data_IF_320713478533
#
_entry.id   IF_320713478533
#
_cell.length_a   1.000
_cell.length_b   1.000
_cell.length_c   1.000
_cell.angle_alpha   90.00
_cell.angle_beta   90.00
_cell.angle_gamma   90.00
#
_symmetry.space_group_name_H-M   'P 1'
#
loop_
_entity.id
_entity.type
_entity.pdbx_description
1 polymer ?
#
# COMPACT_ATOMS: atom_id res chain seq x y z
N UNK A 1 0.58 -16.81 15.56
CA UNK A 1 1.66 -16.56 14.76
C UNK A 1 2.67 -18.08 14.10
N UNK A 2 2.32 -18.27 13.00
CA UNK A 2 3.44 -18.98 12.73
C UNK A 2 3.72 -18.02 11.60
N UNK A 3 4.98 -17.89 11.30
CA UNK A 3 5.91 -17.32 10.58
C UNK A 3 6.04 -17.77 9.14
N UNK A 4 5.99 -19.12 9.24
CA UNK A 4 6.22 -20.05 8.07
C UNK A 4 5.13 -20.31 7.38
N UNK A 5 3.82 -19.97 7.89
CA UNK A 5 2.64 -20.12 6.74
C UNK A 5 2.24 -18.34 6.25
N UNK A 6 2.52 -17.56 7.34
CA UNK A 6 2.25 -16.13 6.70
C UNK A 6 3.53 -15.13 7.69
N UNK A 7 4.38 -15.12 6.86
CA UNK A 7 5.64 -13.96 7.39
C UNK A 7 5.18 -12.37 7.54
N UNK A 8 4.05 -11.89 6.69
CA UNK A 8 3.72 -10.66 7.01
C UNK A 8 2.19 -10.81 7.88
N UNK A 9 1.74 -9.93 8.75
CA UNK A 9 0.77 -9.47 9.15
C UNK A 9 -0.37 -8.41 8.60
N UNK A 10 -1.20 -8.29 8.53
CA UNK A 10 -1.91 -6.58 7.69
C UNK A 10 -1.92 -6.30 9.08
N UNK A 11 -1.88 -4.95 9.64
CA UNK A 11 -2.28 -4.05 10.87
C UNK A 11 -3.10 -3.08 9.93
N UNK A 12 -4.02 -2.94 10.12
CA UNK A 12 -5.20 -2.27 9.42
C UNK A 12 -6.02 -0.69 10.19
N UNK A 13 -6.58 0.29 9.63
CA UNK A 13 -6.91 1.04 10.67
C UNK A 13 -7.04 2.63 9.59
N UNK A 14 -8.33 2.64 8.44
CA UNK A 14 -8.53 3.55 7.56
C UNK A 14 -8.60 4.92 8.94
N UNK A 15 -7.82 5.52 8.97
CA UNK A 15 -7.40 7.55 9.18
C UNK A 15 -7.40 8.29 8.55
N UNK A 16 -7.63 8.06 6.69
CA UNK A 16 -7.53 8.85 6.16
C UNK A 16 -9.05 8.67 5.03
N UNK A 17 -9.31 10.00 4.40
CA UNK A 17 -10.63 9.63 3.27
C UNK A 17 -9.32 10.56 1.82
N UNK A 18 -10.02 10.73 1.15
CA UNK A 18 -9.16 11.67 0.13
C UNK A 18 -8.93 13.04 0.74
N UNK A 19 -7.97 13.46 0.37
CA UNK A 19 -6.80 14.85 0.31
C UNK A 19 -7.10 14.81 1.81
N UNK A 20 -7.27 14.39 2.72
CA UNK A 20 -7.19 14.13 4.42
C UNK A 20 -7.02 13.31 5.00
N UNK A 21 -6.73 13.62 6.28
CA UNK A 21 -6.95 12.29 7.37
C UNK A 21 -8.33 12.72 8.43
N UNK A 22 -8.77 11.62 8.71
CA UNK A 22 -10.08 11.42 9.47
C UNK A 22 -10.08 12.57 10.86
N UNK A 23 -8.46 12.01 11.47
CA UNK A 23 -8.93 12.89 12.40
C UNK A 23 -7.51 13.54 12.47
N UNK A 24 -7.56 14.74 13.40
CA UNK A 24 -5.86 15.53 13.43
C UNK A 24 -4.93 14.77 14.08
N UNK A 25 -3.73 15.08 13.40
CA UNK A 25 -2.38 14.16 13.29
C UNK A 25 -1.89 14.41 14.96
N UNK A 26 -2.29 15.81 15.91
CA UNK A 26 -2.14 15.67 17.49
C UNK A 26 -2.98 14.53 18.31
N UNK A 27 -4.55 14.12 17.79
CA UNK A 27 -5.46 13.01 17.98
C UNK A 27 -4.85 11.65 17.36
N UNK A 28 -3.90 11.63 16.25
CA UNK A 28 -3.66 10.27 15.80
C UNK A 28 -2.27 9.83 16.87
N UNK A 29 -1.58 10.97 16.94
CA UNK A 29 -0.08 10.84 17.90
C UNK A 29 -0.71 10.45 19.67
N UNK A 30 -1.66 10.93 20.13
CA UNK A 30 -2.16 10.33 21.50
C UNK A 30 -2.77 8.79 21.20
N UNK A 31 -3.88 8.85 20.45
CA UNK A 31 -4.60 7.91 20.45
C UNK A 31 -4.56 7.11 19.85
N UNK A 32 -3.95 7.06 18.44
CA UNK A 32 -4.02 5.84 17.37
C UNK A 32 -2.71 5.28 17.66
N UNK A 33 -1.25 5.96 16.73
CA UNK A 33 0.00 5.23 16.94
C UNK A 33 0.71 4.40 17.91
N UNK A 34 0.34 5.10 19.38
CA UNK A 34 0.88 3.82 20.55
C UNK A 34 -0.05 2.72 20.35
N UNK A 35 -1.55 2.56 20.25
CA UNK A 35 -2.05 1.57 19.93
C UNK A 35 -1.73 0.89 18.96
N UNK A 36 -1.52 1.33 17.82
CA UNK A 36 -0.62 0.42 16.23
C UNK A 36 0.65 0.14 16.70
N UNK A 37 1.27 0.68 17.52
CA UNK A 37 2.97 0.36 17.87
C UNK A 37 2.38 -0.90 18.71
N UNK A 38 1.76 -1.11 19.83
CA UNK A 38 1.37 -1.88 20.70
C UNK A 38 1.41 -2.98 19.56
N UNK A 39 0.15 -3.03 18.58
CA UNK A 39 -0.22 -4.22 18.12
C UNK A 39 1.32 -4.61 17.22
N UNK A 40 1.95 -4.01 16.30
CA UNK A 40 3.34 -4.10 15.95
C UNK A 40 4.00 -4.54 16.64
N UNK A 41 4.10 -4.64 17.49
CA UNK A 41 5.37 -4.85 18.52
C UNK A 41 5.37 -6.21 19.15
N UNK A 42 3.54 -6.88 19.16
CA UNK A 42 3.18 -7.73 19.59
C UNK A 42 3.65 -8.86 18.24
N UNK A 43 3.49 -8.57 16.66
CA UNK A 43 3.70 -9.14 15.62
C UNK A 43 4.84 -9.68 15.43
N UNK A 44 6.12 -8.16 16.17
CA UNK A 44 7.61 -8.63 15.99
C UNK A 44 8.23 -9.61 16.63
N UNK A 45 7.44 -9.94 17.82
CA UNK A 45 7.80 -11.10 19.05
C UNK A 45 7.99 -12.19 18.26
N UNK A 46 6.87 -12.39 16.94
CA UNK A 46 7.32 -13.76 16.56
C UNK A 46 7.70 -13.67 14.91
N UNK A 47 8.44 -12.89 14.89
CA UNK A 47 9.08 -12.61 13.55
C UNK A 47 8.59 -11.89 12.42
N UNK A 48 7.01 -11.38 12.33
CA UNK A 48 6.10 -11.71 11.49
C UNK A 48 6.55 -10.36 11.35
N UNK A 49 6.11 -9.81 10.10
CA UNK A 49 6.33 -8.19 9.60
C UNK A 49 5.26 -7.63 9.26
N UNK A 50 4.72 -6.41 9.31
CA UNK A 50 3.69 -5.55 9.49
C UNK A 50 3.30 -4.54 9.02
N UNK A 51 2.71 -5.33 7.50
CA UNK A 51 1.64 -4.19 6.29
C UNK A 51 0.42 -3.68 6.84
N UNK A 52 1.06 -2.45 7.15
CA UNK A 52 -0.13 -1.39 7.32
C UNK A 52 -1.10 -1.02 6.17
N UNK A 53 -2.31 -1.04 6.75
CA UNK A 53 -3.34 -1.05 5.70
C UNK A 53 -4.06 0.66 6.18
N UNK A 54 -4.28 2.05 5.51
CA UNK A 54 -5.17 2.40 5.63
C UNK A 54 -5.88 2.93 4.07
N UNK A 55 -6.84 3.08 3.32
CA UNK A 55 -7.69 4.02 2.68
C UNK A 55 -6.90 5.63 2.90
N UNK A 56 -7.02 6.21 1.66
CA UNK A 56 -6.85 7.93 1.59
C UNK A 56 -5.85 8.39 1.47
N UNK A 57 -5.69 9.85 1.99
CA UNK A 57 -4.32 10.87 2.43
C UNK A 57 -3.69 10.19 3.14
N UNK A 58 -2.31 9.88 3.22
CA UNK A 58 -1.69 9.59 4.48
C UNK A 58 -0.21 10.09 4.78
N UNK A 59 0.27 11.03 3.51
CA UNK A 59 1.54 11.45 3.19
C UNK A 59 1.93 12.20 4.80
N UNK A 60 1.01 12.79 5.39
CA UNK A 60 1.26 14.37 6.63
C UNK A 60 1.86 12.90 7.73
N UNK A 61 1.96 11.43 7.82
CA UNK A 61 1.82 11.16 9.07
C UNK A 61 2.47 9.73 8.72
N UNK A 62 3.32 9.11 7.28
CA UNK A 62 3.59 8.24 7.23
C UNK A 62 5.13 8.20 8.26
N UNK A 63 5.86 9.45 8.84
CA UNK A 63 7.17 9.51 9.64
C UNK A 63 6.43 8.75 10.90
N UNK A 64 5.09 9.25 11.29
CA UNK A 64 4.93 8.57 12.83
C UNK A 64 4.18 7.07 12.54
N UNK A 65 4.06 6.72 11.57
CA UNK A 65 3.39 5.30 11.22
C UNK A 65 4.72 4.47 11.30
N UNK A 66 5.92 4.88 10.62
CA UNK A 66 7.03 3.96 10.89
C UNK A 66 7.33 4.03 12.23
N UNK A 67 7.64 4.94 12.63
CA UNK A 67 7.79 4.85 14.09
C UNK A 67 6.70 3.65 15.01
N UNK A 68 5.93 3.38 14.46
CA UNK A 68 4.77 2.56 15.49
C UNK A 68 5.50 1.36 14.86
N UNK A 69 6.45 1.23 13.81
CA UNK A 69 7.15 -0.30 13.49
C UNK A 69 6.36 -1.27 12.62
N UNK A 70 6.00 0.16 11.82
CA UNK A 70 5.31 -0.92 10.36
C UNK A 70 6.79 -1.35 9.70
N UNK A 71 6.26 -2.13 8.67
CA UNK A 71 7.50 -3.22 7.94
C UNK A 71 7.29 -2.50 6.60
N UNK A 72 6.07 -1.87 5.98
CA UNK A 72 4.99 -1.87 4.92
C UNK A 72 4.31 -0.68 4.54
N UNK A 73 3.98 -0.57 3.34
CA UNK A 73 2.55 0.35 3.21
C UNK A 73 1.82 -0.07 2.23
N UNK A 74 0.57 -0.18 2.55
CA UNK A 74 -0.72 -0.41 1.92
C UNK A 74 -1.86 0.25 1.84
N UNK A 75 -2.81 1.17 1.04
CA UNK A 75 -1.41 0.72 -0.28
C UNK A 75 -1.30 2.64 -0.54
N UNK A 76 -0.65 2.72 -1.94
CA UNK A 76 -0.71 3.92 -2.17
C UNK A 76 -1.69 4.14 -2.81
N UNK A 77 -2.82 4.82 -2.41
CA UNK A 77 -4.25 5.35 -2.73
C UNK A 77 -3.76 6.52 -3.65
N UNK A 78 -3.66 6.15 -5.06
CA UNK A 78 -3.27 7.75 -6.00
C UNK A 78 -4.42 8.57 -6.96
N UNK A 79 -5.74 8.03 -6.52
CA UNK A 79 -6.89 9.08 -6.56
C UNK A 79 -7.25 9.55 -5.22
N UNK A 80 -6.58 9.01 -4.35
CA UNK A 80 -6.41 10.22 -3.23
C UNK A 80 -5.24 11.59 -2.81
N UNK A 81 -4.41 10.81 -4.00
CA UNK A 81 -3.34 12.15 -4.19
C UNK A 81 -1.94 11.77 -3.68
N UNK A 82 -1.52 10.07 -3.50
CA UNK A 82 -0.58 9.97 -2.88
C UNK A 82 0.00 9.34 -4.25
N UNK A 83 1.33 9.74 -4.37
CA UNK A 83 2.30 9.51 -5.65
C UNK A 83 3.59 8.47 -5.01
N UNK A 84 3.29 6.88 -5.77
CA UNK A 84 4.25 5.56 -5.25
C UNK A 84 5.95 6.34 -5.88
N UNK A 85 6.14 7.32 -6.63
CA UNK A 85 7.54 7.32 -6.78
C UNK A 85 8.20 8.44 -5.48
N UNK A 86 7.05 9.31 -5.32
CA UNK A 86 7.27 10.06 -3.95
C UNK A 86 7.52 9.50 -2.54
N UNK A 87 6.64 8.40 -2.07
CA UNK A 87 6.55 7.48 -1.39
C UNK A 87 7.78 6.79 -1.54
N UNK A 88 7.89 5.99 -2.52
CA UNK A 88 9.29 5.41 -2.70
C UNK A 88 11.02 5.78 -2.65
N UNK A 89 10.45 7.20 -3.10
CA UNK A 89 11.93 8.12 -2.55
C UNK A 89 12.22 8.87 -1.38
N UNK A 90 10.91 8.72 -0.54
CA UNK A 90 11.16 9.38 0.74
C UNK A 90 11.64 8.32 1.51
N UNK A 91 10.55 7.28 1.25
CA UNK A 91 10.38 6.16 2.40
C UNK A 91 10.99 4.30 1.58
N UNK A 92 11.39 4.40 0.34
CA UNK A 92 11.34 2.86 0.04
C UNK A 92 12.68 2.11 0.39
N UNK A 93 13.43 2.91 1.61
CA UNK A 93 14.53 2.20 2.09
C UNK A 93 14.13 1.60 3.43
N UNK A 94 13.06 2.34 3.82
CA UNK A 94 12.35 1.40 5.20
C UNK A 94 11.02 0.82 4.95
N UNK A 95 10.45 0.69 4.24
CA UNK A 95 8.98 0.16 4.21
C UNK A 95 9.38 -0.68 2.48
N UNK A 96 8.51 -1.95 2.85
CA UNK A 96 8.17 -2.41 1.10
C UNK A 96 6.79 -1.64 1.03
N UNK A 97 6.38 -1.47 -0.24
CA UNK A 97 5.12 -0.76 -1.03
C UNK A 97 4.29 -1.86 -1.07
N UNK A 98 3.03 -1.49 -1.17
CA UNK A 98 2.15 -2.42 -1.62
C UNK A 98 0.63 -1.95 -1.88
N UNK A 99 0.37 -2.18 -3.10
CA UNK A 99 -1.13 -1.78 -4.08
C UNK A 99 -0.56 -0.83 -5.37
N UNK A 100 -1.50 0.50 -5.28
CA UNK A 100 -0.92 1.54 -6.37
C UNK A 100 -1.72 1.40 -7.73
N UNK A 101 -2.38 0.35 -8.07
CA UNK A 101 -3.15 0.27 -9.20
C UNK A 101 -4.38 0.66 -8.98
N UNK A 102 -4.84 2.04 -10.08
CA UNK A 102 -6.09 2.50 -9.36
C UNK A 102 -7.02 1.54 -9.88
N UNK A 103 -7.49 1.05 -8.78
CA UNK A 103 -9.17 -0.04 -8.85
C UNK A 103 -10.39 0.76 -9.76
N UNK A 104 -10.54 2.47 -8.89
CA UNK A 104 -11.92 3.07 -9.22
C UNK A 104 -11.47 3.87 -10.42
N UNK A 105 -11.08 4.08 -10.88
CA UNK A 105 -10.78 4.83 -12.74
C UNK A 105 -10.00 3.96 -13.68
N UNK A 106 -9.21 3.30 -13.27
CA UNK A 106 -8.06 2.60 -14.22
C UNK A 106 -8.50 1.09 -14.59
N UNK A 107 -8.61 0.51 -13.65
CA UNK A 107 -8.87 -0.98 -13.82
C UNK A 107 -10.87 -1.38 -13.90
N UNK A 108 -11.27 -0.10 -13.83
CA UNK A 108 -13.03 0.07 -14.04
C UNK A 108 -12.96 0.67 -15.14
N UNK A 109 -12.36 1.46 -15.76
CA UNK A 109 -13.11 2.31 -16.86
C UNK A 109 -11.90 2.19 -17.62
N UNK A 110 -10.64 2.33 -18.08
CA UNK A 110 -9.09 2.32 -18.95
C UNK A 110 -9.62 1.01 -19.44
N UNK A 111 -7.93 0.82 -20.79
CA UNK A 111 -8.30 -0.29 -21.26
C UNK A 111 -6.86 -0.87 -20.72
N UNK A 112 -7.24 -2.50 -21.23
CA UNK A 112 -5.71 -2.87 -21.25
C UNK A 112 -4.57 -2.64 -21.50
N UNK A 113 -4.74 -1.94 -22.71
CA UNK A 113 -3.06 -1.08 -22.74
C UNK A 113 -2.76 0.18 -22.07
N UNK A 114 -3.70 0.71 -21.44
CA UNK A 114 -3.53 1.66 -20.66
C UNK A 114 -2.76 0.95 -19.22
N UNK A 115 -3.65 0.06 -18.52
CA UNK A 115 -3.39 -0.85 -17.50
C UNK A 115 -2.02 -1.27 -17.76
N UNK A 116 -1.54 -1.45 -18.59
CA UNK A 116 -0.18 -2.63 -18.74
C UNK A 116 1.09 -1.45 -18.75
N UNK A 117 0.48 -0.49 -19.05
CA UNK A 117 1.60 0.53 -19.22
C UNK A 117 2.07 1.47 -17.47
N UNK A 118 0.52 1.51 -17.24
CA UNK A 118 0.75 2.10 -15.65
C UNK A 118 1.20 1.11 -14.91
N UNK A 119 0.97 0.01 -14.96
CA UNK A 119 1.35 -1.26 -14.22
C UNK A 119 2.98 -1.56 -14.63
N UNK A 120 3.79 -1.14 -15.86
CA UNK A 120 5.45 -1.40 -15.75
C UNK A 120 5.71 -0.54 -15.23
N UNK A 121 5.14 1.18 -15.49
CA UNK A 121 6.07 1.79 -14.95
C UNK A 121 5.69 2.31 -13.46
N UNK A 122 5.00 1.82 -12.48
CA UNK A 122 4.63 1.02 -11.24
C UNK A 122 5.91 0.34 -10.94
N UNK A 123 6.04 -0.84 -11.32
CA UNK A 123 6.81 -2.34 -11.15
C UNK A 123 8.22 -1.26 -11.75
N UNK A 124 8.71 -0.32 -12.65
CA UNK A 124 9.82 0.29 -12.57
C UNK A 124 10.18 1.05 -11.46
N UNK A 125 9.42 2.04 -11.04
CA UNK A 125 9.48 3.09 -9.97
C UNK A 125 9.07 2.18 -8.78
N UNK A 126 8.93 1.37 -8.46
CA UNK A 126 8.44 0.50 -6.98
C UNK A 126 9.78 -0.06 -6.98
N UNK A 127 10.21 -1.01 -7.53
CA UNK A 127 11.69 -1.66 -7.41
C UNK A 127 12.65 -1.29 -6.74
N UNK A 128 13.40 -1.52 -6.10
CA UNK A 128 13.31 -3.03 -5.35
C UNK A 128 12.27 -2.70 -4.23
N UNK A 129 11.54 -3.81 -3.72
CA UNK A 129 10.83 -3.53 -2.32
C UNK A 129 9.14 -3.35 -2.65
N UNK A 130 8.55 -3.63 -4.07
CA UNK A 130 7.01 -3.27 -4.28
C UNK A 130 6.55 -4.46 -4.55
N UNK A 131 5.18 -4.57 -3.74
CA UNK A 131 4.37 -5.72 -4.64
C UNK A 131 2.96 -4.97 -5.00
N UNK A 132 3.29 -4.93 -6.57
CA UNK A 132 2.29 -4.60 -7.28
C UNK A 132 0.86 -5.03 -6.82
N UNK A 133 -0.32 -4.03 -6.60
CA UNK A 133 -1.41 -4.28 -6.36
C UNK A 133 -2.82 -3.63 -6.92
N UNK A 134 -4.03 -3.52 -6.64
CA UNK A 134 -4.91 -2.30 -6.57
C UNK A 134 -4.75 -1.71 -5.11
N UNK A 135 -5.36 -0.07 -5.57
CA UNK A 135 -5.54 0.55 -4.76
C UNK A 135 -6.37 0.62 -3.28
N UNK A 136 -6.99 -0.60 -3.48
CA UNK A 136 -8.02 -0.92 -2.56
C UNK A 136 -8.29 -2.49 -2.87
N UNK A 137 -9.33 -3.23 -2.15
CA UNK A 137 -9.90 -4.40 -2.53
C UNK A 137 -10.70 -4.01 -4.12
N UNK A 138 -10.60 -5.30 -5.16
CA UNK A 138 -11.15 -5.36 -6.46
C UNK A 138 -12.32 -5.92 -6.15
N UNK A 139 -13.25 -5.06 -6.60
CA UNK A 139 -14.89 -5.06 -6.17
C UNK A 139 -15.58 -5.65 -7.82
N UNK A 140 -16.88 -5.41 -8.13
CA UNK A 140 -17.58 -5.84 -9.00
C UNK A 140 -17.69 -4.94 -10.04
N UNK A 141 -16.66 -3.45 -10.33
CA UNK A 141 -16.59 -2.45 -11.13
C UNK A 141 -15.36 -2.73 -11.75
N UNK A 142 -14.25 -3.53 -11.35
CA UNK A 142 -13.29 -3.72 -11.87
C UNK A 142 -13.74 -4.46 -13.37
N UNK A 143 -13.37 -4.26 -14.22
CA UNK A 143 -13.39 -4.84 -15.37
C UNK A 143 -12.22 -6.67 -15.52
N UNK A 144 -12.75 -7.49 -15.67
CA UNK A 144 -12.20 -8.37 -15.72
C UNK A 144 -11.00 -8.61 -16.81
N UNK A 145 -10.71 -7.95 -17.93
CA UNK A 145 -9.44 -8.05 -18.67
C UNK A 145 -8.68 -7.06 -18.35
N UNK A 146 -8.95 -6.32 -17.65
CA UNK A 146 -7.95 -4.88 -16.68
C UNK A 146 -7.10 -5.57 -15.58
N UNK A 147 -8.12 -6.70 -14.95
CA UNK A 147 -7.12 -7.38 -13.81
C UNK A 147 -6.68 -8.30 -14.29
N UNK A 148 -7.29 -8.83 -15.09
CA UNK A 148 -6.23 -10.07 -15.83
C UNK A 148 -5.12 -9.60 -16.33
N UNK A 149 -5.00 -8.29 -16.94
CA UNK A 149 -3.93 -7.77 -17.46
C UNK A 149 -2.91 -7.36 -16.64
N UNK A 150 -3.16 -6.79 -15.82
CA UNK A 150 -2.44 -6.36 -14.50
C UNK A 150 -1.50 -7.73 -13.89
N UNK A 151 -2.59 -8.96 -13.60
CA UNK A 151 -1.83 -9.82 -13.36
C UNK A 151 -0.63 -10.35 -14.35
N UNK A 152 -0.89 -10.20 -15.83
CA UNK A 152 -0.18 -10.48 -17.03
C UNK A 152 1.20 -10.09 -16.48
N UNK A 153 0.95 -8.87 -16.41
CA UNK A 153 2.19 -7.57 -16.25
C UNK A 153 2.91 -7.88 -15.18
N UNK A 154 2.53 -8.26 -14.22
CA UNK A 154 2.92 -8.71 -12.69
C UNK A 154 3.71 -9.92 -12.72
N UNK A 155 3.43 -10.61 -13.59
CA UNK A 155 3.78 -12.20 -13.13
C UNK A 155 4.72 -12.41 -14.20
N UNK A 156 4.69 -11.50 -15.86
CA UNK A 156 5.87 -11.65 -16.97
C UNK A 156 7.10 -10.65 -16.71
N UNK A 157 7.06 -9.32 -15.89
CA UNK A 157 8.15 -8.48 -15.73
C UNK A 157 9.25 -9.15 -15.05
N UNK A 158 10.46 -9.55 -15.22
CA UNK A 158 11.45 -10.14 -14.65
C UNK A 158 12.15 -9.22 -14.61
N UNK A 159 12.54 -8.84 -13.99
CA UNK A 159 13.95 -7.72 -13.49
C UNK A 159 15.16 -8.72 -13.43
N UNK A 160 16.01 -8.27 -14.50
CA UNK A 160 17.30 -8.48 -14.60
C UNK A 160 18.13 -7.37 -13.59
#
# INVERSE_FOLDING_TARGET
ADRDLSPCALTYGDIAAKERLLHSPQWLRKEFFPRLKRLNDAWHEHNIKCLFHSDGYIMDVIPDLIETGIDGLNPIETVAGMDLREVKRLYGDRLFIAGGIDVSQLLSNGTPEEVEEVCREAIRIGYPGYFIGSTTELDNGARLENVLKMLEVAWNTKFK
#
